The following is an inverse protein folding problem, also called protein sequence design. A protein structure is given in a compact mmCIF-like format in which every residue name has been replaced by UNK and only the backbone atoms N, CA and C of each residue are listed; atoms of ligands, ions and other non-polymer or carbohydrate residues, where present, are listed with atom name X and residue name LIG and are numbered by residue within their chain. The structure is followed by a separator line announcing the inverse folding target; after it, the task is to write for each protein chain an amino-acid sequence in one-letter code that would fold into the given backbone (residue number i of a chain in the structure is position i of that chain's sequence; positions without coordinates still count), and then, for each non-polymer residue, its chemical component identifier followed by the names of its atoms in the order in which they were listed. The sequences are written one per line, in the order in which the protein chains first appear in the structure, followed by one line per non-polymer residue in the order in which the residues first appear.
data_IF_113835164309
#
_entry.id   IF_113835164309
#
_cell.length_a   1.000
_cell.length_b   1.000
_cell.length_c   1.000
_cell.angle_alpha   90.00
_cell.angle_beta   90.00
_cell.angle_gamma   90.00
#
_symmetry.space_group_name_H-M   'P 1'
#
loop_
_entity.id
_entity.type
_entity.pdbx_description
1 polymer ?
#
# COMPACT_ATOMS: atom_id res chain seq x y z
N UNK A 1 6.87 -11.30 -6.76
CA UNK A 1 6.12 -10.96 -5.82
C UNK A 1 5.91 -9.96 -5.04
N UNK A 2 4.86 -9.58 -4.29
CA UNK A 2 5.01 -8.55 -3.31
C UNK A 2 5.91 -9.09 -1.92
N UNK A 3 5.39 -9.90 -1.83
CA UNK A 3 5.93 -10.69 -0.50
C UNK A 3 7.79 -10.67 -0.52
N UNK A 4 8.44 -9.96 -1.52
CA UNK A 4 9.57 -10.00 -1.51
C UNK A 4 10.24 -8.92 -1.88
N UNK A 5 9.30 -7.81 -1.59
CA UNK A 5 9.56 -6.62 -1.87
C UNK A 5 10.07 -5.82 -0.02
N UNK A 6 11.15 -6.07 0.21
CA UNK A 6 11.67 -5.22 1.96
C UNK A 6 10.70 -3.85 1.72
N UNK A 7 10.75 -2.97 1.00
CA UNK A 7 10.95 -1.24 0.82
C UNK A 7 9.08 -1.62 0.91
N UNK A 8 8.57 -2.28 0.26
CA UNK A 8 6.89 -1.83 -0.07
C UNK A 8 6.70 -2.90 1.53
N UNK A 9 7.01 -3.67 2.21
CA UNK A 9 6.59 -4.29 3.49
C UNK A 9 6.44 -3.85 4.08
N UNK A 10 7.81 -2.50 4.17
CA UNK A 10 8.23 -1.89 5.26
C UNK A 10 7.00 -0.39 5.19
N UNK A 11 6.57 0.34 3.92
CA UNK A 11 5.84 0.89 3.80
C UNK A 11 4.18 0.10 3.87
N UNK A 12 3.95 -1.07 4.10
CA UNK A 12 2.24 -1.07 4.66
C UNK A 12 2.46 -1.37 5.59
N UNK A 13 3.63 -1.71 6.44
CA UNK A 13 3.66 -1.69 8.25
C UNK A 13 3.32 -0.32 8.45
N UNK A 14 3.99 0.51 7.86
CA UNK A 14 3.70 2.11 8.15
C UNK A 14 2.56 2.66 8.09
N UNK A 15 1.99 2.42 7.18
CA UNK A 15 0.66 2.83 7.05
C UNK A 15 -0.22 2.14 7.84
N UNK A 16 0.27 0.95 7.77
CA UNK A 16 -1.14 0.30 9.11
C UNK A 16 -1.03 0.79 10.23
N UNK A 17 -0.09 1.42 10.86
CA UNK A 17 0.41 1.58 12.08
C UNK A 17 -0.10 3.11 11.87
N UNK A 18 0.05 3.63 11.30
CA UNK A 18 -0.61 5.18 11.38
C UNK A 18 -2.30 4.73 11.11
N UNK A 19 -2.73 4.08 10.72
CA UNK A 19 -4.31 3.98 10.73
C UNK A 19 -4.60 2.56 11.95
N UNK A 20 -3.64 2.14 12.17
CA UNK A 20 -3.96 1.49 13.86
C UNK A 20 -5.16 0.51 13.80
N UNK A 21 -5.75 0.39 14.75
CA UNK A 21 -7.15 -0.69 14.67
C UNK A 21 -8.99 0.40 13.55
N UNK A 22 -8.67 1.46 13.21
CA UNK A 22 -9.67 2.04 12.32
C UNK A 22 -8.95 1.79 10.84
N UNK A 23 -8.36 1.36 10.71
CA UNK A 23 -8.39 1.12 9.30
C UNK A 23 -7.84 0.07 8.98
N UNK A 24 -7.03 0.06 7.26
CA UNK A 24 -6.34 -1.32 6.90
C UNK A 24 -5.90 -1.18 5.68
N UNK A 25 -5.03 -1.69 5.13
CA UNK A 25 -3.84 -1.57 3.57
C UNK A 25 -4.29 -3.27 3.01
N UNK A 26 -4.52 -2.79 1.85
CA UNK A 26 -5.10 -4.19 1.07
C UNK A 26 -4.43 -3.78 -0.41
N UNK A 27 -3.66 -4.54 -0.63
CA UNK A 27 -2.50 -4.79 -1.81
C UNK A 27 -3.03 -5.95 -2.84
N UNK A 28 -3.47 -6.07 -3.65
CA UNK A 28 -3.33 -6.83 -4.65
C UNK A 28 -2.79 -6.94 -6.22
N UNK A 29 -1.88 -8.17 -6.31
CA UNK A 29 -1.06 -8.14 -7.21
C UNK A 29 -1.75 -8.84 -8.32
N UNK A 30 -2.12 -8.38 -9.55
CA UNK A 30 -2.50 -8.69 -10.54
C UNK A 30 -1.32 -9.55 -11.41
N UNK A 31 -1.67 -11.32 -11.25
CA UNK A 31 -0.37 -12.07 -11.67
C UNK A 31 -0.20 -12.29 -12.96
N UNK A 32 -0.49 -11.37 -14.37
CA UNK A 32 -0.10 -11.61 -15.26
C UNK A 32 0.79 -10.17 -15.80
N UNK A 33 0.73 -9.33 -15.54
CA UNK A 33 0.77 -8.14 -15.61
C UNK A 33 1.57 -7.74 -14.14
N UNK A 34 2.57 -6.15 -14.69
CA UNK A 34 3.17 -5.32 -13.62
C UNK A 34 2.19 -4.51 -13.13
N UNK A 35 0.93 -5.13 -12.27
CA UNK A 35 0.01 -3.72 -11.46
C UNK A 35 -0.29 -4.39 -10.42
N UNK A 36 -0.19 -3.71 -9.64
CA UNK A 36 -0.67 -3.72 -8.52
C UNK A 36 -1.89 -3.12 -8.18
N UNK A 37 -3.05 -3.76 -7.39
CA UNK A 37 -3.71 -2.56 -6.88
C UNK A 37 -3.62 -1.91 -5.34
N UNK A 38 -3.54 -1.08 -4.82
CA UNK A 38 -3.47 -0.54 -3.42
C UNK A 38 -4.91 -0.04 -3.10
N UNK A 39 -5.40 -0.31 -1.71
CA UNK A 39 -6.77 -0.23 -1.43
C UNK A 39 -6.34 0.61 0.14
N UNK A 40 -6.84 1.45 0.58
CA UNK A 40 -6.63 1.89 1.44
C UNK A 40 -7.82 2.28 2.26
N UNK A 41 -7.75 1.70 3.82
CA UNK A 41 -9.39 2.54 4.38
C UNK A 41 -9.21 2.70 5.39
N UNK A 42 -9.56 3.66 5.80
CA UNK A 42 -9.13 4.96 6.79
C UNK A 42 -10.40 5.57 7.73
N UNK A 43 -10.08 6.70 8.58
CA UNK A 43 -10.94 7.26 9.62
C UNK A 43 -11.50 8.21 8.30
N UNK A 44 -10.44 9.21 7.48
CA UNK A 44 -10.80 10.24 7.09
C UNK A 44 -10.34 9.91 5.30
N UNK A 45 -10.87 10.44 4.70
CA UNK A 45 -10.40 10.73 3.13
C UNK A 45 -8.94 11.07 2.82
N UNK A 46 -8.15 12.51 3.79
CA UNK A 46 -7.48 13.09 3.59
C UNK A 46 -6.20 11.82 3.84
N UNK A 47 -6.49 10.94 5.46
CA UNK A 47 -5.43 9.91 5.35
C UNK A 47 -5.42 8.92 4.47
N UNK A 48 -6.57 8.44 4.13
CA UNK A 48 -6.13 7.24 3.11
C UNK A 48 -6.05 7.46 1.61
N UNK A 49 -6.26 8.87 1.48
CA UNK A 49 -5.22 9.09 0.20
C UNK A 49 -4.47 10.10 0.07
N UNK A 50 -3.60 10.12 1.35
CA UNK A 50 -2.29 10.21 0.98
C UNK A 50 -1.47 8.35 1.53
N UNK A 51 -2.10 8.42 2.52
CA UNK A 51 -0.95 6.90 2.73
C UNK A 51 -1.18 5.66 1.61
N UNK A 52 -2.07 6.07 0.50
CA UNK A 52 -2.41 5.15 -0.71
C UNK A 52 -1.69 5.78 -1.78
N UNK A 53 -1.71 6.61 -1.70
CA UNK A 53 -0.49 7.47 -2.99
C UNK A 53 0.83 7.14 -2.25
N UNK A 54 1.34 7.56 -1.07
CA UNK A 54 2.98 6.63 -0.62
C UNK A 54 2.51 5.32 -0.97
N UNK A 55 1.67 4.58 -0.99
CA UNK A 55 2.52 3.00 -1.19
C UNK A 55 2.23 2.86 -2.86
N UNK A 56 1.46 3.46 -3.67
CA UNK A 56 1.68 3.78 -5.02
C UNK A 56 2.80 3.83 -5.67
N UNK A 57 3.56 4.98 -5.30
CA UNK A 57 4.68 5.20 -5.63
C UNK A 57 5.79 4.43 -5.06
N UNK A 58 5.49 3.87 -3.54
CA UNK A 58 6.71 2.54 -3.63
C UNK A 58 6.21 1.22 -4.69
N UNK A 59 5.17 0.92 -4.83
CA UNK A 59 4.75 0.02 -5.55
C UNK A 59 5.80 0.50 -7.19
N UNK A 60 5.69 1.40 -7.27
CA UNK A 60 6.15 2.06 -9.14
C UNK A 60 7.37 2.02 -8.89
N UNK A 61 7.75 2.36 -7.84
CA UNK A 61 9.38 2.02 -7.65
C UNK A 61 10.02 1.12 -7.60
N UNK A 62 9.34 -0.27 -6.53
CA UNK A 62 9.89 -1.55 -6.75
C UNK A 62 9.57 -2.23 -7.88
N UNK A 63 8.16 -1.85 -8.92
CA UNK A 63 7.85 -2.93 -9.91
C UNK A 63 8.35 -1.74 -11.14
N UNK A 64 8.23 -0.84 -11.35
CA UNK A 64 8.19 -0.08 -12.46
C UNK A 64 9.36 0.27 -12.83
#
# INVERSE_FOLDING_TARGET
PIDKIPELQTAIKTAEKELGDKGRVLIRYSGTQSMCRVMVEGPTEEMTGRLAKSLADTVRKCIG
#
